data_IF_070838650758
#
_entry.id   IF_070838650758
#
_cell.length_a   1.000
_cell.length_b   1.000
_cell.length_c   1.000
_cell.angle_alpha   90.00
_cell.angle_beta   90.00
_cell.angle_gamma   90.00
#
_symmetry.space_group_name_H-M   'P 1'
#
loop_
_entity.id
_entity.type
_entity.pdbx_description
1 polymer ?
#
# COMPACT_ATOMS: atom_id res chain seq x y z
N UNK A 1 -8.86 1.50 29.83
CA UNK A 1 -9.33 2.61 29.31
C UNK A 1 -8.59 3.86 28.94
N UNK A 2 -7.04 3.45 28.72
CA UNK A 2 -6.06 4.33 28.62
C UNK A 2 -6.05 4.22 26.99
N UNK A 3 -6.91 3.68 26.22
CA UNK A 3 -6.42 3.55 24.60
C UNK A 3 -7.05 4.16 23.27
N UNK A 4 -8.52 4.67 24.33
CA UNK A 4 -9.67 5.63 23.39
C UNK A 4 -9.00 6.92 22.81
N UNK A 5 -8.28 7.73 23.88
CA UNK A 5 -7.77 9.05 23.47
C UNK A 5 -6.99 8.73 22.17
N UNK A 6 -5.78 8.48 21.83
CA UNK A 6 -4.87 8.07 21.05
C UNK A 6 -5.32 7.70 19.56
N UNK A 7 -6.81 6.88 19.63
CA UNK A 7 -7.24 6.34 17.82
C UNK A 7 -8.32 7.62 17.77
N UNK A 8 -8.75 8.75 18.58
CA UNK A 8 -10.03 9.54 17.38
C UNK A 8 -9.06 10.59 16.94
N UNK A 9 -8.16 10.89 16.66
CA UNK A 9 -7.37 11.84 16.00
C UNK A 9 -7.31 11.10 14.63
N UNK A 10 -6.59 9.75 14.75
CA UNK A 10 -6.49 8.97 13.79
C UNK A 10 -7.15 8.83 12.95
N UNK A 11 -9.06 8.13 13.45
CA UNK A 11 -10.32 8.08 12.57
C UNK A 11 -10.52 9.62 11.78
N UNK A 12 -10.08 10.57 12.12
CA UNK A 12 -10.64 12.09 11.52
C UNK A 12 -9.64 12.10 10.48
N UNK A 13 -8.43 12.01 10.71
CA UNK A 13 -7.63 12.04 9.35
C UNK A 13 -8.82 10.99 7.94
N UNK A 14 -8.66 10.25 8.12
CA UNK A 14 -9.77 9.49 7.16
C UNK A 14 -10.88 10.63 6.32
N UNK A 15 -11.55 11.68 6.75
CA UNK A 15 -12.98 12.09 5.88
C UNK A 15 -12.13 13.19 5.20
N UNK A 16 -10.98 13.65 5.51
CA UNK A 16 -10.62 15.06 5.20
C UNK A 16 -9.68 15.10 3.94
N UNK A 17 -8.96 13.81 3.60
CA UNK A 17 -7.76 13.60 2.71
C UNK A 17 -8.24 13.03 1.48
N UNK A 18 -9.22 12.10 1.57
CA UNK A 18 -10.55 11.31 0.29
C UNK A 18 -9.58 9.84 0.39
N UNK A 19 -8.41 9.57 0.95
CA UNK A 19 -7.49 8.65 1.12
C UNK A 19 -8.40 7.53 1.06
N UNK A 20 -7.54 6.27 0.02
CA UNK A 20 -8.51 4.68 -0.32
C UNK A 20 -8.02 4.13 0.64
N UNK A 21 -9.19 3.30 1.12
CA UNK A 21 -9.20 2.52 2.77
C UNK A 21 -8.16 1.65 3.15
N UNK A 22 -7.10 1.03 2.12
CA UNK A 22 -5.85 0.37 1.81
C UNK A 22 -4.83 1.24 2.57
N UNK A 23 -4.83 2.75 2.69
CA UNK A 23 -3.79 4.01 2.49
C UNK A 23 -4.18 4.20 4.16
N UNK A 24 -5.42 4.45 4.08
CA UNK A 24 -6.01 4.55 5.86
C UNK A 24 -5.67 3.41 6.94
N UNK A 25 -5.68 2.39 6.49
CA UNK A 25 -5.42 1.31 6.83
C UNK A 25 -3.82 1.11 7.45
N UNK A 26 -2.96 1.35 6.61
CA UNK A 26 -1.63 1.47 6.36
C UNK A 26 -0.77 2.76 7.42
N UNK A 27 -1.74 3.84 6.85
CA UNK A 27 -1.19 5.22 8.01
C UNK A 27 -1.89 5.17 9.58
N UNK A 28 -3.14 4.13 9.84
CA UNK A 28 -3.62 3.66 11.15
C UNK A 28 -2.77 2.86 11.52
N UNK A 29 -2.11 1.74 11.29
CA UNK A 29 -1.06 1.58 11.54
C UNK A 29 0.18 1.90 11.97
N UNK A 30 0.79 2.81 11.05
CA UNK A 30 2.29 3.34 11.53
C UNK A 30 1.68 4.40 12.31
N UNK A 31 0.95 5.06 12.62
CA UNK A 31 0.16 5.83 13.76
C UNK A 31 0.40 5.07 14.92
N UNK A 32 -0.17 4.07 14.68
CA UNK A 32 -0.70 3.46 16.39
C UNK A 32 0.65 2.83 16.55
N UNK A 33 1.52 2.35 15.86
CA UNK A 33 2.67 1.90 16.54
C UNK A 33 3.18 2.74 17.14
N UNK A 34 3.83 3.96 16.54
CA UNK A 34 4.65 5.20 16.97
C UNK A 34 3.82 5.63 18.39
N UNK A 35 2.51 5.90 18.88
CA UNK A 35 1.58 6.26 19.74
C UNK A 35 2.43 5.00 21.06
N UNK A 36 2.01 3.77 20.58
CA UNK A 36 2.48 3.19 21.66
C UNK A 36 3.98 2.68 21.82
N UNK A 37 4.99 2.88 21.02
CA UNK A 37 6.38 3.16 21.46
C UNK A 37 6.46 4.54 22.26
N UNK A 38 5.65 5.49 21.62
CA UNK A 38 6.04 7.13 22.44
C UNK A 38 5.80 6.90 23.84
N UNK A 39 4.28 5.87 24.12
CA UNK A 39 4.01 6.14 25.52
C UNK A 39 4.83 4.85 26.33
N UNK A 40 5.18 3.94 25.65
CA UNK A 40 6.09 3.06 26.36
C UNK A 40 7.35 3.85 27.09
N UNK A 41 8.19 5.16 25.94
CA UNK A 41 9.38 5.17 26.36
C UNK A 41 9.61 6.65 27.07
N UNK A 42 8.16 6.92 26.67
CA UNK A 42 8.30 8.55 27.47
C UNK A 42 6.93 8.56 28.13
N UNK A 43 6.08 8.27 28.53
CA UNK A 43 4.67 8.51 28.99
C UNK A 43 4.20 9.38 27.80
N UNK A 44 4.54 9.93 26.64
CA UNK A 44 4.01 11.03 26.24
C UNK A 44 3.33 10.59 25.48
N UNK A 45 1.83 12.13 24.81
CA UNK A 45 0.82 11.63 24.12
C UNK A 45 1.07 12.05 22.43
N UNK A 46 0.73 11.84 21.60
CA UNK A 46 0.92 11.96 20.52
C UNK A 46 0.95 13.66 20.25
N UNK A 47 0.22 14.57 20.15
CA UNK A 47 -0.04 15.94 20.66
C UNK A 47 1.57 16.65 21.05
N UNK A 48 2.22 16.16 22.62
CA UNK A 48 3.27 16.53 22.92
C UNK A 48 4.44 15.96 22.17
N UNK A 49 4.31 15.20 20.85
CA UNK A 49 5.62 14.41 20.14
C UNK A 49 6.81 16.12 19.83
N UNK A 50 7.88 15.38 20.14
CA UNK A 50 8.76 16.28 19.60
C UNK A 50 9.64 15.92 18.51
N UNK A 51 10.30 16.42 17.93
CA UNK A 51 11.21 16.09 16.35
C UNK A 51 12.59 15.19 17.23
N UNK A 52 12.57 14.85 18.33
CA UNK A 52 13.77 14.28 19.08
C UNK A 52 13.27 12.79 19.13
N UNK A 53 11.44 12.52 19.44
CA UNK A 53 10.63 11.56 19.17
C UNK A 53 11.02 10.49 18.33
N UNK A 54 10.19 11.71 17.35
CA UNK A 54 10.37 11.44 15.65
C UNK A 54 11.73 10.70 15.19
N UNK A 55 12.75 11.25 15.61
CA UNK A 55 14.02 10.95 15.30
C UNK A 55 14.26 9.27 16.26
N UNK A 56 14.12 9.28 17.20
CA UNK A 56 14.37 8.14 18.00
C UNK A 56 13.49 7.00 17.55
N UNK A 57 12.15 7.48 17.41
CA UNK A 57 11.12 6.22 16.80
C UNK A 57 11.78 5.74 15.30
N UNK A 58 12.36 6.39 14.30
CA UNK A 58 12.77 5.83 13.15
C UNK A 58 13.88 5.74 13.18
N UNK A 59 15.20 5.99 14.24
CA UNK A 59 16.54 5.67 14.15
C UNK A 59 15.63 4.10 15.10
N UNK A 60 14.95 3.52 15.99
CA UNK A 60 14.70 2.41 16.96
C UNK A 60 14.22 1.66 15.64
N UNK A 61 13.43 2.05 14.72
CA UNK A 61 12.50 1.41 13.22
C UNK A 61 13.63 0.86 12.17
N UNK A 62 15.27 1.72 12.52
CA UNK A 62 15.82 1.92 10.76
C UNK A 62 16.52 0.19 11.29
N UNK A 63 17.20 -0.47 11.80
CA UNK A 63 17.54 -2.07 11.96
C UNK A 63 16.46 -3.02 11.56
N UNK A 64 16.68 -2.86 9.84
CA UNK A 64 15.65 -3.92 9.34
C UNK A 64 14.87 -3.34 8.65
N UNK A 65 14.60 -2.02 8.32
CA UNK A 65 13.56 -1.25 7.65
C UNK A 65 14.38 -0.71 6.43
N UNK A 66 13.80 -0.87 5.25
CA UNK A 66 14.33 -0.30 3.88
C UNK A 66 14.19 1.44 3.87
N UNK A 67 14.68 1.99 3.53
CA UNK A 67 14.74 3.49 3.53
C UNK A 67 13.28 3.50 2.72
N UNK A 68 12.79 3.23 1.83
CA UNK A 68 11.53 3.12 1.10
C UNK A 68 10.39 3.36 2.24
N UNK A 69 10.34 2.23 3.17
CA UNK A 69 9.51 1.92 4.24
C UNK A 69 9.40 3.24 5.03
N UNK A 70 10.91 3.55 5.44
CA UNK A 70 11.35 4.67 6.69
C UNK A 70 10.74 6.52 5.87
N UNK A 71 10.69 6.10 4.57
CA UNK A 71 10.17 7.69 3.82
C UNK A 71 8.59 7.69 3.88
N UNK A 72 7.87 6.27 3.47
CA UNK A 72 6.75 6.24 3.71
C UNK A 72 6.25 6.52 5.10
N UNK A 73 6.60 5.84 6.18
CA UNK A 73 6.11 6.51 8.09
C UNK A 73 6.44 8.10 7.88
N UNK A 74 7.49 8.52 7.43
CA UNK A 74 7.82 9.78 7.24
C UNK A 74 6.74 10.68 6.82
N UNK A 75 6.17 10.51 5.55
CA UNK A 75 5.09 10.99 4.68
C UNK A 75 4.07 10.87 5.43
N UNK A 76 3.48 9.81 6.32
CA UNK A 76 2.22 9.76 7.52
C UNK A 76 2.33 10.67 8.41
N UNK A 77 3.66 10.70 9.18
CA UNK A 77 3.98 11.79 10.31
C UNK A 77 3.31 12.76 9.86
N UNK A 78 4.25 13.33 8.97
CA UNK A 78 3.94 14.63 8.10
C UNK A 78 2.60 15.08 7.56
N UNK A 79 1.86 14.38 7.49
CA UNK A 79 -0.18 14.36 7.08
C UNK A 79 -0.44 14.89 8.52
N UNK A 80 0.02 13.49 9.56
CA UNK A 80 -0.61 13.79 10.50
C UNK A 80 -0.32 15.10 11.12
N UNK A 81 0.50 15.13 11.92
CA UNK A 81 1.23 16.38 12.30
C UNK A 81 0.53 17.71 11.63
N UNK A 82 0.46 17.84 10.18
CA UNK A 82 0.11 19.11 9.73
C UNK A 82 -1.82 18.80 9.73
N UNK A 83 -1.71 18.13 9.79
CA UNK A 83 -3.72 18.01 10.19
C UNK A 83 -3.62 18.44 11.37
N UNK A 84 -2.80 17.89 13.01
CA UNK A 84 -2.94 17.63 14.29
C UNK A 84 -3.21 19.64 14.41
N UNK A 85 -1.89 20.21 13.62
CA UNK A 85 -1.77 21.30 13.95
C UNK A 85 -2.45 22.28 13.52
N UNK A 86 -3.64 22.25 12.03
CA UNK A 86 -4.70 22.63 11.61
C UNK A 86 -5.71 22.44 12.60
N UNK A 87 -5.94 21.35 13.50
CA UNK A 87 -7.54 21.07 14.31
C UNK A 87 -6.67 21.22 15.71
N UNK A 88 -5.63 22.22 15.84
CA UNK A 88 -5.20 22.71 17.40
C UNK A 88 -5.23 21.72 18.14
N UNK A 89 -4.52 20.36 17.95
CA UNK A 89 -4.36 19.24 18.82
C UNK A 89 -3.21 18.95 18.76
N UNK A 90 -2.29 19.95 18.45
CA UNK A 90 -0.47 20.37 18.88
C UNK A 90 0.02 21.64 18.14
N UNK A 91 1.04 21.88 18.88
CA UNK A 91 1.05 23.12 19.03
C UNK A 91 2.08 23.42 17.97
N UNK A 92 2.82 22.16 17.73
CA UNK A 92 4.11 22.46 16.94
C UNK A 92 3.79 21.38 15.71
N UNK A 93 4.50 21.57 14.46
CA UNK A 93 4.78 20.71 13.57
C UNK A 93 6.00 19.84 13.85
N UNK A 94 6.20 18.88 14.64
CA UNK A 94 7.69 17.99 14.78
C UNK A 94 8.26 17.54 13.74
N UNK A 95 7.51 17.41 12.15
CA UNK A 95 8.15 17.13 10.89
C UNK A 95 8.65 18.07 10.61
N UNK A 96 9.01 19.24 10.44
CA UNK A 96 9.41 20.20 9.38
C UNK A 96 10.48 20.17 9.11
N UNK A 97 11.68 19.85 10.29
CA UNK A 97 12.61 19.79 9.72
C UNK A 97 13.34 18.16 9.26
N UNK A 98 12.40 17.34 9.46
CA UNK A 98 12.47 15.86 9.10
C UNK A 98 12.95 15.98 7.22
N UNK A 99 13.81 15.08 6.83
CA UNK A 99 13.87 14.92 5.35
C UNK A 99 13.80 13.64 5.09
N UNK A 100 13.43 13.38 3.71
CA UNK A 100 13.63 11.90 3.44
C UNK A 100 14.75 11.38 2.98
N UNK A 101 14.99 10.26 3.46
CA UNK A 101 16.17 9.49 3.53
C UNK A 101 16.60 9.33 1.65
N UNK A 102 17.47 9.78 1.22
CA UNK A 102 18.09 9.79 -0.38
C UNK A 102 18.03 8.30 -0.59
N UNK A 103 17.38 7.58 -1.71
CA UNK A 103 17.01 6.42 -2.66
C UNK A 103 17.90 6.17 -3.49
N UNK A 104 18.73 5.32 -3.71
CA UNK A 104 19.36 4.38 -4.88
C UNK A 104 18.30 4.75 -5.93
N UNK A 105 18.25 5.31 -6.76
CA UNK A 105 17.31 4.89 -8.39
C UNK A 105 17.81 3.07 -8.21
N UNK A 106 16.53 2.88 -8.24
CA UNK A 106 15.94 1.09 -8.36
C UNK A 106 15.51 1.25 -9.32
N UNK A 107 16.33 0.59 -10.87
CA UNK A 107 15.38 0.53 -11.90
C UNK A 107 14.93 -1.47 -11.92
N UNK A 108 13.58 -1.20 -12.41
CA UNK A 108 13.08 -2.43 -12.06
C UNK A 108 13.63 -3.53 -13.16
N UNK A 109 13.67 -4.81 -12.30
CA UNK A 109 14.40 -5.90 -13.09
C UNK A 109 13.23 -6.28 -13.87
N UNK A 110 12.99 -6.73 -14.99
CA UNK A 110 12.29 -7.03 -15.99
C UNK A 110 12.29 -8.70 -16.03
N UNK A 111 11.69 -9.21 -16.42
CA UNK A 111 11.78 -10.82 -16.66
C UNK A 111 12.33 -10.93 -18.36
N UNK A 112 13.32 -11.82 -18.38
CA UNK A 112 13.41 -12.19 -20.32
C UNK A 112 12.25 -12.96 -20.50
N UNK A 113 12.21 -13.18 -21.43
CA UNK A 113 10.64 -13.91 -22.51
C UNK A 113 10.95 -15.33 -21.99
N UNK A 114 12.18 -15.94 -22.24
CA UNK A 114 12.46 -16.99 -21.67
C UNK A 114 12.02 -17.30 -20.03
N UNK A 115 12.12 -16.62 -19.56
CA UNK A 115 12.06 -16.62 -18.17
C UNK A 115 10.05 -16.16 -17.87
N UNK A 116 9.07 -15.41 -18.59
CA UNK A 116 8.03 -15.58 -18.72
C UNK A 116 7.74 -16.54 -19.54
N UNK A 117 8.38 -16.99 -20.17
CA UNK A 117 7.74 -18.47 -20.72
C UNK A 117 7.19 -19.75 -19.97
N UNK A 118 8.95 -19.71 -18.95
CA UNK A 118 8.78 -20.96 -18.01
C UNK A 118 7.82 -20.42 -17.16
N UNK A 119 7.39 -19.35 -16.68
CA UNK A 119 6.63 -18.93 -15.49
C UNK A 119 5.11 -19.02 -15.73
N UNK A 120 4.80 -19.26 -17.00
CA UNK A 120 3.89 -19.44 -17.80
C UNK A 120 3.33 -21.05 -17.53
N UNK A 121 4.63 -21.78 -17.95
CA UNK A 121 4.15 -23.11 -17.88
C UNK A 121 4.64 -23.90 -16.56
N UNK A 122 4.75 -23.16 -15.63
CA UNK A 122 4.73 -23.74 -13.97
C UNK A 122 3.73 -24.67 -13.62
N UNK A 123 2.46 -24.20 -13.80
CA UNK A 123 1.60 -24.76 -13.69
C UNK A 123 1.07 -26.05 -13.58
N UNK A 124 0.81 -27.38 -12.68
CA UNK A 124 0.39 -28.44 -13.46
C UNK A 124 -1.23 -28.12 -13.77
N UNK A 125 -1.07 -28.82 -15.28
CA UNK A 125 -2.20 -28.78 -15.64
C UNK A 125 -3.24 -29.59 -15.38
N UNK A 126 -2.31 -30.64 -14.83
CA UNK A 126 -3.58 -32.04 -14.38
C UNK A 126 -4.22 -32.04 -13.57
N UNK A 127 -3.99 -30.37 -12.64
CA UNK A 127 -5.06 -29.68 -11.13
C UNK A 127 -5.70 -29.06 -11.26
N UNK A 128 -6.83 -29.09 -10.68
CA UNK A 128 -7.50 -28.00 -11.31
C UNK A 128 -7.14 -26.71 -10.51
N UNK A 129 -6.13 -26.21 -9.47
CA UNK A 129 -5.58 -25.45 -9.63
C UNK A 129 -4.11 -24.68 -9.92
N UNK A 130 -3.72 -26.06 -10.49
CA UNK A 130 -2.56 -25.20 -11.85
C UNK A 130 -3.53 -24.66 -13.14
N UNK A 131 -4.97 -25.12 -13.58
CA UNK A 131 -5.18 -24.75 -14.49
C UNK A 131 -5.90 -23.60 -14.52
N UNK A 132 -6.29 -23.22 -13.05
CA UNK A 132 -6.83 -22.01 -12.38
C UNK A 132 -5.25 -21.08 -12.47
N UNK A 133 -4.76 -21.23 -11.96
CA UNK A 133 -3.02 -20.59 -11.81
C UNK A 133 -2.67 -20.14 -13.43
N UNK A 134 -2.61 -20.77 -14.37
CA UNK A 134 -1.92 -20.84 -15.43
C UNK A 134 -3.45 -19.67 -16.43
N UNK A 135 -4.31 -19.90 -16.41
CA UNK A 135 -5.41 -18.61 -16.48
C UNK A 135 -4.79 -17.53 -15.94
N UNK A 136 -4.91 -17.36 -14.79
CA UNK A 136 -3.97 -16.00 -13.60
C UNK A 136 -2.94 -15.48 -14.19
N UNK A 137 -2.11 -16.08 -14.40
CA UNK A 137 -0.65 -15.70 -15.13
C UNK A 137 -1.10 -15.13 -16.81
N UNK A 138 -1.68 -16.14 -17.65
CA UNK A 138 -2.19 -15.75 -19.10
C UNK A 138 -2.94 -14.51 -18.79
N UNK A 139 -3.60 -14.25 -17.91
CA UNK A 139 -4.38 -12.85 -18.11
C UNK A 139 -3.77 -11.61 -17.29
N UNK A 140 -2.46 -12.05 -16.51
CA UNK A 140 -1.75 -11.25 -15.76
C UNK A 140 -0.54 -10.66 -16.94
N UNK A 141 -0.27 -11.38 -17.68
CA UNK A 141 0.86 -11.33 -19.04
C UNK A 141 0.09 -10.45 -20.29
N UNK A 142 -1.48 -11.03 -20.63
CA UNK A 142 -1.71 -10.43 -21.65
C UNK A 142 -2.03 -9.03 -21.63
N UNK A 143 -2.99 -8.95 -20.26
CA UNK A 143 -3.74 -7.60 -20.10
C UNK A 143 -2.83 -6.54 -18.68
N UNK A 144 -1.54 -6.85 -18.02
CA UNK A 144 -1.07 -6.18 -17.35
C UNK A 144 -1.91 -5.90 -15.94
N UNK A 145 -2.66 -6.39 -15.92
CA UNK A 145 -3.28 -6.53 -14.39
C UNK A 145 -2.70 -6.11 -13.42
N UNK A 146 -3.01 -5.30 -12.34
CA UNK A 146 -2.31 -5.58 -10.86
C UNK A 146 -3.04 -7.43 -10.39
N UNK A 147 -2.24 -7.30 -9.54
CA UNK A 147 -2.91 -8.70 -8.25
C UNK A 147 -3.76 -8.83 -7.80
N UNK A 148 -4.48 -7.42 -7.31
CA UNK A 148 -5.50 -7.02 -6.85
C UNK A 148 -6.57 -6.74 -7.70
N UNK A 149 -6.38 -6.29 -8.79
CA UNK A 149 -7.56 -6.33 -9.44
C UNK A 149 -7.40 -7.90 -10.11
N UNK A 150 -6.77 -8.57 -10.40
CA UNK A 150 -6.93 -9.94 -11.11
C UNK A 150 -7.56 -10.96 -9.43
N UNK A 151 -7.09 -10.91 -9.01
CA UNK A 151 -7.78 -11.67 -7.57
C UNK A 151 -9.14 -11.47 -7.01
N UNK A 152 -10.09 -9.80 -7.28
CA UNK A 152 -10.94 -9.71 -7.20
C UNK A 152 -11.61 -9.84 -8.35
N UNK A 153 -11.74 -10.26 -9.46
CA UNK A 153 -12.05 -10.27 -10.77
C UNK A 153 -13.43 -11.25 -10.44
N UNK A 154 -14.62 -10.54 -11.10
CA UNK A 154 -15.72 -11.22 -10.84
C UNK A 154 -15.90 -12.03 -12.70
N UNK A 155 -17.00 -12.96 -12.56
CA UNK A 155 -16.94 -13.28 -14.02
C UNK A 155 -18.11 -12.63 -14.65
N UNK A 156 -18.71 -12.19 -14.11
CA UNK A 156 -19.65 -11.03 -14.49
C UNK A 156 -18.94 -9.48 -15.53
N UNK A 157 -17.65 -9.97 -14.96
CA UNK A 157 -16.73 -8.02 -15.68
C UNK A 157 -15.74 -8.65 -16.70
N UNK A 158 -15.94 -10.43 -17.14
CA UNK A 158 -14.72 -10.86 -18.25
C UNK A 158 -16.46 -11.31 -19.15
N UNK A 159 -15.99 -10.84 -20.89
CA UNK A 159 -16.68 -11.02 -21.83
C UNK A 159 -15.89 -11.28 -22.81
N UNK A 160 -15.76 -13.25 -22.79
CA UNK A 160 -15.47 -13.94 -23.47
C UNK A 160 -15.80 -13.40 -24.96
N UNK A 161 -16.98 -13.23 -25.15
CA UNK A 161 -17.57 -13.04 -26.57
C UNK A 161 -17.01 -11.26 -27.08
N UNK A 162 -16.44 -10.51 -26.38
CA UNK A 162 -15.61 -9.76 -27.23
C UNK A 162 -14.27 -9.45 -26.60
N UNK A 163 -14.11 -10.31 -26.05
CA UNK A 163 -12.23 -10.64 -25.54
C UNK A 163 -12.13 -9.44 -24.88
N UNK A 164 -12.62 -9.05 -23.65
CA UNK A 164 -12.37 -7.90 -22.64
C UNK A 164 -12.77 -8.15 -21.05
N UNK A 165 -11.67 -7.18 -20.88
CA UNK A 165 -12.27 -7.27 -19.00
C UNK A 165 -12.60 -5.88 -18.78
N UNK A 166 -13.47 -5.94 -17.36
CA UNK A 166 -13.96 -4.67 -16.73
C UNK A 166 -13.20 -4.67 -15.49
N UNK A 167 -12.26 -3.47 -15.15
CA UNK A 167 -11.36 -3.34 -14.30
C UNK A 167 -11.31 -2.30 -13.57
N UNK A 168 -11.76 -2.55 -11.96
CA UNK A 168 -11.81 -1.18 -11.44
C UNK A 168 -10.61 -0.82 -10.64
N UNK A 169 -9.80 0.38 -11.07
CA UNK A 169 -8.74 0.93 -10.89
C UNK A 169 -8.42 2.01 -9.59
N UNK A 170 -7.82 2.23 -9.39
CA UNK A 170 -7.49 2.95 -8.14
C UNK A 170 -8.69 4.37 -8.24
N UNK A 171 -9.20 4.59 -7.53
CA UNK A 171 -10.29 5.58 -6.87
C UNK A 171 -11.64 5.02 -8.03
N UNK A 172 -11.89 3.99 -7.94
CA UNK A 172 -13.15 3.36 -8.40
C UNK A 172 -13.04 3.93 -10.24
N UNK A 173 -12.13 3.78 -10.45
CA UNK A 173 -12.02 4.14 -12.00
C UNK A 173 -12.08 2.79 -13.01
N UNK A 174 -13.23 2.72 -13.37
CA UNK A 174 -13.77 1.83 -14.34
C UNK A 174 -12.57 1.79 -15.83
N UNK A 175 -12.08 0.55 -16.13
CA UNK A 175 -11.24 0.65 -17.79
C UNK A 175 -11.92 -0.59 -18.38
N UNK A 176 -11.81 -0.77 -19.76
CA UNK A 176 -11.95 -1.88 -20.66
C UNK A 176 -10.39 -2.40 -20.72
N UNK A 177 -9.91 -3.44 -20.42
CA UNK A 177 -9.04 -4.03 -21.15
C UNK A 177 -8.99 -5.30 -21.99
N UNK A 178 -9.01 -5.51 -23.54
CA UNK A 178 -8.52 -6.50 -24.38
C UNK A 178 -7.77 -7.15 -23.97
N UNK A 179 -7.85 -8.76 -23.77
CA UNK A 179 -6.89 -10.06 -23.70
C UNK A 179 -7.01 -10.79 -24.94
N UNK A 180 -6.00 -11.20 -25.21
CA UNK A 180 -6.03 -12.34 -26.61
C UNK A 180 -6.75 -13.47 -26.46
N UNK A 181 -6.02 -14.19 -28.12
CA UNK A 181 -6.58 -15.37 -28.13
C UNK A 181 -5.69 -16.40 -27.27
N UNK A 182 -4.59 -16.36 -26.91
CA UNK A 182 -4.13 -17.05 -26.11
C UNK A 182 -4.91 -17.35 -24.30
N UNK A 183 -5.02 -16.05 -23.80
CA UNK A 183 -5.42 -15.59 -22.65
C UNK A 183 -7.32 -16.41 -22.83
N UNK A 184 -7.76 -16.78 -23.74
CA UNK A 184 -9.33 -16.59 -23.91
C UNK A 184 -8.95 -18.33 -24.42
N UNK A 185 -8.12 -19.34 -24.45
CA UNK A 185 -8.08 -20.25 -24.22
C UNK A 185 -7.84 -21.06 -23.33
N UNK A 186 -7.50 -20.40 -22.03
CA UNK A 186 -7.35 -20.50 -20.77
C UNK A 186 -8.94 -20.85 -19.87
#
# INVERSE_FOLDING_TARGET
>A
ESDVGALVPIQRVRIEDGLAANTLAAYRRDLTLFAAWLQAQRGASMESTRESDLLAYMAARHAGSRATSANRRLTVFKRFFRWALREHLADADPTLRLRNAKQPLRLPKSLSEAQVEALLAAPDLDKPLGLRDRAMLELLYACGLRVSELVTLKTVQVSLADGVLRVTGKGAKERLVPFGEEAHGW
#
